data_IF_527637156932
#
_entry.id   IF_527637156932
#
_cell.length_a   1.000
_cell.length_b   1.000
_cell.length_c   1.000
_cell.angle_alpha   90.00
_cell.angle_beta   90.00
_cell.angle_gamma   90.00
#
_symmetry.space_group_name_H-M   'P 1'
#
loop_
_entity.id
_entity.type
_entity.pdbx_description
1 polymer ?
#
# COMPACT_ATOMS: atom_id res chain seq x y z
N UNK A 1 -39.78 45.09 8.31
CA UNK A 1 -39.05 45.02 8.91
C UNK A 1 -37.74 44.13 8.56
N UNK A 2 -36.80 44.76 7.63
CA UNK A 2 -35.71 43.46 6.81
C UNK A 2 -34.47 43.89 7.51
N UNK A 3 -33.66 43.39 7.53
CA UNK A 3 -32.72 42.98 8.14
C UNK A 3 -31.64 42.85 6.53
N UNK A 4 -31.04 43.98 6.42
CA UNK A 4 -29.71 44.11 5.60
C UNK A 4 -28.48 43.69 6.29
N UNK A 5 -27.85 42.74 5.97
CA UNK A 5 -26.39 42.14 6.45
C UNK A 5 -25.45 42.87 5.40
N UNK A 6 -25.02 43.97 5.63
CA UNK A 6 -24.02 44.50 4.58
C UNK A 6 -22.34 43.36 4.89
N UNK A 7 -22.14 42.55 3.75
CA UNK A 7 -20.83 42.11 3.57
C UNK A 7 -19.60 42.87 3.79
N UNK A 8 -18.94 42.69 5.02
CA UNK A 8 -17.75 43.46 5.24
C UNK A 8 -16.74 42.52 4.21
N UNK A 9 -16.53 42.95 3.01
CA UNK A 9 -15.61 42.99 2.23
C UNK A 9 -14.38 42.63 2.92
N UNK A 10 -13.62 41.97 3.57
CA UNK A 10 -12.17 41.78 3.59
C UNK A 10 -11.43 41.23 2.96
N UNK A 11 -10.93 41.89 2.19
CA UNK A 11 -9.63 41.79 1.58
C UNK A 11 -8.55 41.38 2.01
N UNK A 12 -8.65 39.95 2.24
CA UNK A 12 -7.06 39.06 3.00
C UNK A 12 -5.84 39.42 2.12
N UNK A 13 -4.60 39.01 2.37
CA UNK A 13 -3.81 38.64 1.27
C UNK A 13 -3.89 36.94 1.08
N UNK A 14 -4.13 37.32 -0.80
CA UNK A 14 -4.02 36.41 -1.13
C UNK A 14 -2.67 35.43 -1.26
N UNK A 15 -2.38 34.50 -0.01
CA UNK A 15 -1.28 33.91 0.03
C UNK A 15 -1.93 32.08 -0.77
N UNK A 16 -0.72 32.39 -2.10
CA UNK A 16 -0.92 31.58 -2.98
C UNK A 16 -1.14 30.36 -2.37
N UNK A 17 -1.66 28.95 -2.33
CA UNK A 17 -2.31 27.78 -1.73
C UNK A 17 -1.08 27.13 -2.96
N UNK A 18 0.07 26.34 -2.21
CA UNK A 18 1.12 25.70 -2.80
C UNK A 18 0.45 24.82 -3.77
N UNK A 19 1.29 24.41 -5.03
CA UNK A 19 0.35 23.59 -5.72
C UNK A 19 0.03 22.45 -4.71
N UNK A 20 -0.99 21.21 -5.16
CA UNK A 20 -0.96 20.20 -4.66
C UNK A 20 -0.06 18.85 -4.87
N UNK A 21 0.66 18.16 -4.03
CA UNK A 21 1.52 17.39 -3.87
C UNK A 21 1.13 16.45 -5.14
N UNK A 22 2.42 16.35 -6.38
CA UNK A 22 2.39 15.17 -7.39
C UNK A 22 2.04 13.85 -6.66
N UNK A 23 1.32 12.96 -6.63
CA UNK A 23 0.71 11.95 -6.39
C UNK A 23 1.64 10.77 -7.23
N UNK A 24 2.16 10.20 -6.75
CA UNK A 24 3.12 8.56 -7.46
C UNK A 24 2.17 8.20 -8.48
N UNK A 25 3.42 7.71 -9.32
CA UNK A 25 2.45 6.85 -10.81
C UNK A 25 2.39 5.51 -9.78
N UNK A 26 0.91 4.65 -10.70
CA UNK A 26 0.67 3.57 -10.43
C UNK A 26 1.52 2.65 -10.34
N UNK A 27 2.53 2.46 -11.12
CA UNK A 27 3.53 1.51 -11.24
C UNK A 27 4.80 1.84 -10.25
N UNK A 28 4.68 2.79 -9.62
CA UNK A 28 5.53 3.04 -8.52
C UNK A 28 4.49 2.23 -6.68
N UNK A 29 3.62 2.63 -7.18
CA UNK A 29 2.38 2.37 -5.81
C UNK A 29 2.48 0.88 -6.47
N UNK A 30 2.84 -0.23 -7.39
CA UNK A 30 2.33 -1.49 -7.25
C UNK A 30 3.87 -2.12 -7.08
N UNK A 31 5.10 -1.69 -7.23
CA UNK A 31 6.16 -2.09 -6.80
C UNK A 31 6.44 -1.88 -5.09
N UNK A 32 6.23 -0.90 -5.02
CA UNK A 32 5.72 -0.74 -3.18
C UNK A 32 5.12 -1.38 -2.48
N UNK A 33 4.07 -1.66 -2.72
CA UNK A 33 3.23 -2.85 -2.45
C UNK A 33 3.13 -4.48 -2.57
N UNK A 34 3.91 -4.70 -3.96
CA UNK A 34 4.54 -5.73 -3.96
C UNK A 34 5.68 -6.13 -2.81
N UNK A 35 6.20 -5.18 -2.32
CA UNK A 35 7.35 -5.70 -1.61
C UNK A 35 6.83 -5.75 -0.31
N UNK A 36 5.93 -4.87 -0.08
CA UNK A 36 5.09 -5.27 1.36
C UNK A 36 4.47 -6.59 1.64
N UNK A 37 3.57 -6.65 0.45
CA UNK A 37 2.79 -7.93 0.53
C UNK A 37 3.53 -9.45 0.27
N UNK A 38 5.02 -9.21 -0.33
CA UNK A 38 6.06 -10.20 -0.19
C UNK A 38 6.61 -10.21 1.38
N UNK A 39 6.96 -9.40 1.53
CA UNK A 39 7.14 -9.37 3.26
C UNK A 39 6.13 -9.52 4.32
N UNK A 40 4.25 -9.32 3.91
CA UNK A 40 3.54 -9.79 4.83
C UNK A 40 3.74 -11.39 4.66
N UNK A 41 4.10 -11.99 3.72
CA UNK A 41 2.95 -13.33 3.24
C UNK A 41 4.45 -14.00 2.93
N UNK A 42 4.56 -14.92 3.93
CA UNK A 42 6.16 -15.80 3.96
C UNK A 42 5.73 -16.94 2.71
N UNK A 43 6.44 -17.95 2.35
CA UNK A 43 6.44 -18.57 1.32
C UNK A 43 5.11 -19.56 1.67
N UNK A 44 5.27 -20.54 2.52
CA UNK A 44 4.56 -21.28 2.55
C UNK A 44 2.99 -21.12 3.79
N UNK A 45 2.77 -19.61 3.36
CA UNK A 45 1.15 -19.05 3.95
C UNK A 45 0.05 -18.56 3.25
N UNK A 46 0.65 -19.27 1.32
CA UNK A 46 -0.14 -18.84 0.33
C UNK A 46 -1.51 -19.41 0.47
N UNK A 47 -2.54 -18.54 1.05
CA UNK A 47 -3.48 -19.37 0.98
C UNK A 47 -4.53 -19.96 0.73
N UNK A 48 -5.00 -21.32 0.85
CA UNK A 48 -6.21 -22.03 0.10
C UNK A 48 -7.08 -21.63 -0.43
N UNK A 49 -7.79 -22.19 -1.61
CA UNK A 49 -8.81 -20.87 -2.31
C UNK A 49 -10.58 -21.84 -1.53
N UNK A 50 -10.53 -22.63 -0.24
CA UNK A 50 -11.33 -22.49 0.58
C UNK A 50 -11.12 -21.88 1.69
N UNK A 51 -9.95 -21.33 2.02
CA UNK A 51 -9.74 -19.99 3.41
C UNK A 51 -10.11 -18.65 2.14
N UNK A 52 -10.13 -18.53 1.02
CA UNK A 52 -10.55 -17.39 0.99
C UNK A 52 -11.99 -17.06 0.15
N UNK A 53 -12.80 -18.04 -0.09
CA UNK A 53 -14.18 -18.68 0.36
C UNK A 53 -14.53 -18.53 1.63
N UNK A 54 -14.37 -18.94 2.23
CA UNK A 54 -14.57 -18.74 3.91
C UNK A 54 -14.31 -16.92 4.34
N UNK A 55 -13.45 -16.45 3.94
CA UNK A 55 -13.09 -15.08 4.20
C UNK A 55 -14.63 -14.43 3.62
N UNK A 56 -14.28 -14.38 2.22
CA UNK A 56 -15.68 -14.31 1.33
C UNK A 56 -16.90 -14.05 1.89
N UNK A 57 -17.82 -15.12 2.55
CA UNK A 57 -18.80 -16.16 3.35
C UNK A 57 -18.72 -15.13 4.43
N UNK A 58 -17.66 -14.99 5.23
CA UNK A 58 -17.51 -14.68 6.31
C UNK A 58 -17.61 -12.89 6.44
N UNK A 59 -17.83 -12.18 5.37
CA UNK A 59 -18.04 -10.86 5.34
C UNK A 59 -19.33 -10.69 5.20
N UNK A 60 -20.34 -11.45 4.44
CA UNK A 60 -21.86 -11.54 4.08
C UNK A 60 -22.73 -11.89 5.46
N UNK A 61 -21.93 -12.76 6.41
CA UNK A 61 -22.79 -13.24 7.50
C UNK A 61 -23.22 -12.21 8.23
N UNK A 62 -24.69 -12.56 8.62
CA UNK A 62 -25.64 -11.34 9.64
C UNK A 62 -24.72 -10.50 10.37
N UNK A 63 -24.31 -11.40 11.04
CA UNK A 63 -23.58 -10.72 12.35
C UNK A 63 -22.71 -9.67 11.86
N UNK A 64 -21.35 -9.43 10.79
CA UNK A 64 -20.90 -8.29 10.10
C UNK A 64 -21.46 -7.77 9.42
N UNK A 65 -22.38 -7.79 8.97
CA UNK A 65 -23.20 -7.08 7.88
C UNK A 65 -24.04 -6.42 8.95
N UNK A 66 -24.38 -7.04 10.07
CA UNK A 66 -25.46 -5.80 11.00
C UNK A 66 -24.69 -4.82 11.19
N UNK A 67 -23.69 -5.05 11.99
CA UNK A 67 -22.10 -4.33 12.83
C UNK A 67 -22.07 -3.14 11.79
N UNK A 68 -21.52 -3.62 10.30
CA UNK A 68 -21.01 -2.47 9.09
C UNK A 68 -22.22 -1.55 9.26
N UNK A 69 -23.88 -2.11 9.04
CA UNK A 69 -25.36 -0.81 8.72
C UNK A 69 -25.34 -0.10 9.93
N UNK A 70 -24.92 -1.28 11.03
CA UNK A 70 -24.80 -0.29 12.50
C UNK A 70 -24.26 1.24 12.78
N UNK A 71 -23.11 0.78 12.41
CA UNK A 71 -21.72 1.83 12.41
C UNK A 71 -21.89 2.91 11.12
N UNK A 72 -22.60 2.49 9.84
CA UNK A 72 -21.68 3.01 8.92
C UNK A 72 -23.58 3.58 7.76
N UNK A 73 -24.32 3.00 8.22
CA UNK A 73 -25.95 2.72 7.68
C UNK A 73 -25.96 2.08 6.33
N UNK A 74 -24.95 1.23 5.82
CA UNK A 74 -25.06 0.52 4.74
C UNK A 74 -24.37 -0.76 4.62
N UNK A 75 -24.68 -1.68 3.80
CA UNK A 75 -23.94 -2.89 4.10
C UNK A 75 -22.65 -2.61 3.49
N UNK A 76 -21.94 -3.79 4.06
CA UNK A 76 -20.57 -3.66 4.12
C UNK A 76 -20.14 -4.19 2.27
N UNK A 77 -18.98 -3.32 1.80
CA UNK A 77 -18.78 -3.69 0.08
C UNK A 77 -17.76 -5.28 0.38
N UNK A 78 -18.23 -6.08 0.13
CA UNK A 78 -17.03 -7.59 0.20
C UNK A 78 -16.45 -7.94 -1.46
N UNK A 79 -16.50 -6.85 -1.94
CA UNK A 79 -16.19 -6.71 -3.26
C UNK A 79 -14.65 -7.25 -3.53
N UNK A 80 -13.74 -6.76 -2.39
CA UNK A 80 -12.06 -7.16 -2.74
C UNK A 80 -11.99 -8.63 -2.22
N UNK A 81 -12.86 -9.83 -1.33
CA UNK A 81 -12.79 -10.90 -0.91
C UNK A 81 -13.33 -11.95 -1.97
N UNK A 82 -14.64 -11.09 -2.80
CA UNK A 82 -14.94 -11.90 -3.51
C UNK A 82 -13.94 -11.70 -5.27
N UNK A 83 -13.15 -11.17 -5.29
CA UNK A 83 -11.56 -11.28 -6.52
C UNK A 83 -10.94 -12.08 -5.51
N UNK A 84 -10.57 -11.88 -5.02
CA UNK A 84 -9.33 -12.83 -4.24
C UNK A 84 -9.63 -13.76 -4.35
N UNK A 85 -11.18 -14.72 -4.07
CA UNK A 85 -11.48 -15.74 -4.44
C UNK A 85 -12.04 -16.03 -5.79
N UNK A 86 -12.09 -15.30 -6.78
CA UNK A 86 -12.19 -15.69 -7.83
C UNK A 86 -10.92 -15.77 -8.83
N UNK A 87 -10.15 -15.04 -8.42
CA UNK A 87 -8.64 -15.03 -9.07
C UNK A 87 -7.90 -16.47 -8.33
N UNK A 88 -8.28 -17.00 -7.54
CA UNK A 88 -7.59 -18.08 -6.60
C UNK A 88 -8.04 -19.34 -7.86
N UNK A 89 -9.60 -19.30 -8.11
CA UNK A 89 -9.90 -20.13 -8.87
C UNK A 89 -9.70 -20.19 -10.42
N UNK A 90 -9.10 -19.08 -10.98
CA UNK A 90 -8.06 -18.80 -12.46
C UNK A 90 -6.67 -19.66 -12.31
N UNK A 91 -5.87 -19.36 -10.93
CA UNK A 91 -4.81 -20.05 -10.85
C UNK A 91 -4.37 -21.24 -10.46
N UNK A 92 -5.74 -22.11 -10.15
CA UNK A 92 -5.56 -23.53 -9.61
C UNK A 92 -4.70 -24.33 -10.27
N UNK A 93 -4.38 -24.08 -11.29
CA UNK A 93 -3.81 -25.13 -12.45
C UNK A 93 -2.00 -24.70 -12.75
N UNK A 94 -1.81 -23.47 -12.20
CA UNK A 94 -0.50 -23.54 -11.74
C UNK A 94 0.37 -23.92 -10.70
N UNK A 95 1.71 -24.39 -11.03
CA UNK A 95 2.10 -24.59 -10.36
C UNK A 95 2.47 -23.81 -8.99
N UNK A 96 3.15 -24.35 -7.72
CA UNK A 96 3.07 -23.23 -6.53
C UNK A 96 3.96 -22.26 -6.31
N UNK A 97 4.62 -21.95 -6.58
CA UNK A 97 6.09 -20.98 -7.15
C UNK A 97 5.36 -19.90 -7.83
N UNK A 98 4.96 -19.92 -9.37
CA UNK A 98 4.51 -19.03 -9.82
C UNK A 98 2.93 -18.62 -9.70
N UNK A 99 2.23 -19.51 -8.88
CA UNK A 99 1.24 -19.52 -8.05
C UNK A 99 1.08 -18.01 -6.85
N UNK A 100 2.24 -18.28 -6.35
CA UNK A 100 2.24 -17.36 -5.37
C UNK A 100 2.90 -15.90 -5.76
N UNK A 101 3.71 -15.99 -6.80
CA UNK A 101 4.13 -14.49 -7.36
C UNK A 101 3.12 -13.89 -8.17
N UNK A 102 2.05 -14.68 -8.75
CA UNK A 102 0.90 -14.36 -9.33
C UNK A 102 -0.28 -13.56 -8.56
N UNK A 103 -0.05 -14.00 -7.36
CA UNK A 103 -1.03 -13.73 -5.68
C UNK A 103 -0.36 -12.93 -5.89
N UNK A 104 0.58 -12.14 -5.55
CA UNK A 104 1.61 -11.01 -4.86
C UNK A 104 1.00 -10.04 -5.62
N UNK A 105 0.94 -10.73 -7.09
CA UNK A 105 1.12 -9.64 -7.78
C UNK A 105 -0.31 -9.05 -7.95
N UNK A 106 -1.43 -10.12 -8.20
CA UNK A 106 -3.25 -9.11 -8.09
C UNK A 106 -3.20 -8.52 -7.20
N UNK A 107 -2.82 -8.98 -5.56
CA UNK A 107 -2.58 -8.25 -4.43
C UNK A 107 -2.41 -6.73 -4.42
N UNK A 108 -1.09 -6.29 -4.67
CA UNK A 108 -0.61 -5.61 -5.41
C UNK A 108 -1.00 -4.54 -5.93
N UNK A 109 -1.88 -5.00 -7.19
CA UNK A 109 -2.33 -4.28 -7.93
C UNK A 109 -3.82 -3.62 -7.54
N UNK A 110 -4.31 -4.06 -6.98
CA UNK A 110 -5.81 -4.20 -5.95
C UNK A 110 -5.28 -3.44 -5.01
N UNK A 111 -4.43 -3.09 -4.13
CA UNK A 111 -3.86 -2.07 -3.14
C UNK A 111 -3.30 -1.30 -3.77
N UNK A 112 -2.35 -0.88 -5.00
CA UNK A 112 -2.17 0.24 -5.68
C UNK A 112 -3.36 1.20 -6.31
N UNK A 113 -4.61 0.31 -6.97
CA UNK A 113 -5.86 1.15 -7.16
C UNK A 113 -6.14 1.46 -6.11
N UNK A 114 -6.64 1.00 -4.72
CA UNK A 114 -7.44 1.51 -3.59
C UNK A 114 -6.45 2.97 -2.83
N UNK A 115 -4.95 2.76 -2.97
CA UNK A 115 -4.07 3.62 -3.03
C UNK A 115 -4.74 5.09 -3.83
N UNK A 116 -4.42 4.72 -4.94
CA UNK A 116 -4.66 5.86 -5.76
C UNK A 116 -6.41 6.37 -5.94
N UNK A 117 -7.33 5.59 -5.40
CA UNK A 117 -8.77 5.99 -5.55
C UNK A 117 -8.82 7.56 -4.66
N UNK A 118 -10.00 7.99 -4.92
CA UNK A 118 -10.00 9.46 -4.09
C UNK A 118 -10.37 8.80 -2.64
N UNK A 119 -10.55 7.79 -2.43
CA UNK A 119 -10.97 7.85 -0.56
C UNK A 119 -9.77 7.39 0.60
N UNK A 120 -8.80 7.52 -0.15
CA UNK A 120 -7.44 7.31 0.41
C UNK A 120 -7.21 8.74 1.01
N UNK A 121 -6.16 8.30 2.24
CA UNK A 121 -5.54 9.33 2.74
C UNK A 121 -4.56 9.66 2.13
N UNK A 122 -3.90 9.09 1.42
CA UNK A 122 -2.61 9.18 0.33
C UNK A 122 -2.81 11.01 -0.92
N UNK A 123 -4.25 10.69 -0.91
CA UNK A 123 -5.00 11.90 -1.40
C UNK A 123 -4.62 13.06 -1.59
N UNK A 124 -4.59 13.38 0.14
CA UNK A 124 -4.55 14.62 0.80
C UNK A 124 -3.03 14.66 1.93
N UNK A 125 -2.52 13.52 1.65
CA UNK A 125 -1.34 13.26 2.61
C UNK A 125 0.02 12.78 2.23
N UNK A 126 1.14 13.08 1.90
CA UNK A 126 2.20 12.29 1.58
C UNK A 126 2.40 11.34 2.71
N UNK A 127 3.35 10.55 2.14
CA UNK A 127 4.33 9.49 2.92
C UNK A 127 5.24 9.95 3.20
N UNK A 128 5.66 10.60 5.00
CA UNK A 128 6.88 10.64 5.24
C UNK A 128 8.24 9.56 4.91
N UNK A 129 8.84 9.95 4.07
CA UNK A 129 10.22 9.49 4.21
C UNK A 129 11.26 9.30 4.77
N UNK A 130 11.27 10.44 5.35
CA UNK A 130 12.20 11.47 6.48
C UNK A 130 12.23 10.98 8.20
N UNK A 131 13.56 10.28 8.18
CA UNK A 131 13.16 9.57 9.46
C UNK A 131 12.79 10.74 10.46
N UNK A 132 11.93 10.52 11.53
CA UNK A 132 11.67 11.21 12.81
C UNK A 132 13.35 11.14 13.74
N UNK A 133 14.12 12.11 13.66
CA UNK A 133 15.44 12.03 14.86
C UNK A 133 14.99 12.70 15.32
N UNK A 134 14.68 12.48 16.58
CA UNK A 134 14.41 13.43 17.82
C UNK A 134 16.11 14.00 18.02
N UNK A 135 16.03 15.01 17.94
CA UNK A 135 18.00 15.81 18.11
C UNK A 135 18.30 15.17 19.60
N UNK A 136 17.63 14.50 20.66
CA UNK A 136 18.11 14.27 22.15
C UNK A 136 19.04 12.68 21.99
N UNK A 137 18.22 11.77 20.51
CA UNK A 137 18.61 10.68 20.26
C UNK A 137 19.64 10.80 19.16
N UNK A 138 20.37 11.68 18.60
CA UNK A 138 21.16 11.99 17.90
C UNK A 138 22.19 11.86 18.14
N UNK A 139 23.13 10.90 18.49
CA UNK A 139 24.84 10.81 18.77
C UNK A 139 25.54 11.28 17.83
N UNK A 140 26.13 12.56 17.92
CA UNK A 140 27.02 13.54 16.40
C UNK A 140 27.53 12.50 15.98
N UNK A 141 28.33 11.24 15.83
CA UNK A 141 29.07 11.12 15.36
C UNK A 141 28.67 9.70 14.90
N UNK A 142 27.61 9.28 14.45
CA UNK A 142 27.02 7.98 13.99
C UNK A 142 26.09 8.00 13.09
N UNK A 143 26.05 9.23 12.19
CA UNK A 143 24.51 9.45 11.24
C UNK A 143 25.12 9.21 9.94
N UNK A 144 26.55 8.74 9.50
CA UNK A 144 27.02 8.26 8.26
C UNK A 144 26.56 6.53 8.24
N UNK A 145 26.86 5.76 9.27
CA UNK A 145 27.43 4.78 8.97
C UNK A 145 25.86 3.64 8.93
N UNK A 146 24.99 4.49 9.45
CA UNK A 146 24.00 3.57 10.10
C UNK A 146 22.93 3.66 8.82
N UNK A 147 22.52 4.17 7.92
CA UNK A 147 21.60 4.02 7.02
C UNK A 147 22.30 2.79 5.94
N UNK A 148 23.59 2.33 6.00
CA UNK A 148 24.06 1.47 4.91
C UNK A 148 23.62 0.13 5.43
N UNK A 149 23.61 -0.10 7.19
CA UNK A 149 23.08 -1.36 7.79
C UNK A 149 22.00 -1.80 7.83
N UNK A 150 21.11 -0.92 7.64
CA UNK A 150 19.37 -1.23 7.73
C UNK A 150 19.17 -2.11 6.24
N UNK A 151 19.52 -1.67 5.22
CA UNK A 151 19.04 -1.95 3.64
C UNK A 151 19.87 -3.24 3.14
N UNK A 152 21.17 -3.89 3.91
CA UNK A 152 21.42 -4.94 3.58
C UNK A 152 21.35 -6.30 4.68
N UNK A 153 20.67 -7.21 4.35
CA UNK A 153 20.60 -8.28 5.37
C UNK A 153 22.35 -8.71 4.82
N UNK A 154 22.67 -8.72 6.55
CA UNK A 154 24.40 -9.19 6.27
C UNK A 154 24.71 -10.16 5.63
N UNK A 155 25.25 -10.97 4.70
CA UNK A 155 25.11 -11.81 4.44
C UNK A 155 24.24 -12.68 2.56
N UNK A 156 24.66 -12.14 1.65
CA UNK A 156 24.55 -12.19 0.28
C UNK A 156 25.96 -11.76 -0.74
N UNK A 157 26.60 -12.92 -0.77
CA UNK A 157 27.64 -12.78 -1.52
C UNK A 157 27.21 -12.17 -3.18
N UNK A 158 27.92 -11.23 -3.43
CA UNK A 158 27.61 -10.49 -5.35
C UNK A 158 28.42 -11.66 -5.94
N UNK A 159 27.74 -12.30 -6.81
CA UNK A 159 28.53 -13.18 -7.86
C UNK A 159 28.39 -12.22 -8.86
N UNK A 160 29.52 -11.69 -9.13
CA UNK A 160 29.96 -10.38 -10.13
C UNK A 160 29.77 -11.29 -11.43
N UNK A 161 28.77 -11.27 -12.49
CA UNK A 161 28.75 -11.61 -13.72
C UNK A 161 28.87 -10.29 -14.86
N UNK A 162 30.20 -9.97 -14.61
CA UNK A 162 30.44 -9.38 -15.68
C UNK A 162 32.13 -9.49 -15.75
N UNK A 163 32.47 -10.60 -15.86
CA UNK A 163 33.81 -10.96 -16.84
C UNK A 163 33.36 -11.20 -18.53
N UNK A 164 33.07 -10.17 -19.13
CA UNK A 164 33.18 -10.00 -20.94
C UNK A 164 34.36 -10.37 -21.49
N UNK A 165 35.08 -11.25 -21.89
CA UNK A 165 36.37 -11.79 -22.77
C UNK A 165 37.33 -10.34 -23.37
N UNK A 166 38.32 -10.45 -22.61
CA UNK A 166 39.63 -9.88 -23.16
C UNK A 166 40.36 -11.30 -24.11
N UNK A 167 40.40 -10.91 -25.14
CA UNK A 167 41.15 -12.03 -25.51
C UNK A 167 43.13 -11.86 -25.69
N UNK A 168 43.70 -11.83 -25.37
CA UNK A 168 44.97 -12.32 -26.05
C UNK A 168 45.94 -13.63 -25.30
#
# INVERSE_FOLDING_TARGET
MGASWSRLTGAGPQGGAPAPPTRPDLETLRKEELALEAAAIPPEDVPSCLHLFDKWLSCYALGSQFRHAYRYGTAADCGNYSNDFKFCLTMRKLEPQFRRDAYLQHRADERAHARRGFRSSEAVWEMRRDPLLDPVLVDPEGAEDSILSVLLPKGLALVDNDTKLTTK
#
